data_IF_361227542203
#
_entry.id   IF_361227542203
#
_cell.length_a   1.000
_cell.length_b   1.000
_cell.length_c   1.000
_cell.angle_alpha   90.00
_cell.angle_beta   90.00
_cell.angle_gamma   90.00
#
_symmetry.space_group_name_H-M   'P 1'
#
loop_
_entity.id
_entity.type
_entity.pdbx_description
1 polymer ?
#
# COMPACT_ATOMS: atom_id res chain seq x y z
N UNK A 1 4.21 -44.67 -14.06
CA UNK A 1 3.60 -45.74 -12.99
C UNK A 1 4.15 -45.28 -11.89
N UNK A 2 3.99 -44.94 -11.01
CA UNK A 2 3.45 -45.15 -9.78
C UNK A 2 2.05 -44.33 -8.99
N UNK A 3 1.46 -44.76 -8.64
CA UNK A 3 0.04 -44.07 -8.27
C UNK A 3 -0.53 -44.49 -6.81
N UNK A 4 0.09 -43.63 -5.71
CA UNK A 4 0.02 -43.56 -4.39
C UNK A 4 -1.08 -42.60 -3.90
N UNK A 5 -2.86 -42.22 -3.90
CA UNK A 5 -3.34 -43.40 -3.12
C UNK A 5 -3.54 -42.98 -1.67
N UNK A 6 -4.08 -42.05 -1.20
CA UNK A 6 -5.12 -42.20 -0.14
C UNK A 6 -5.50 -40.60 0.47
N UNK A 7 -6.50 -40.77 0.11
CA UNK A 7 -7.31 -39.59 0.90
C UNK A 7 -7.44 -39.91 2.58
N UNK A 8 -7.07 -38.72 3.71
CA UNK A 8 -7.80 -39.44 4.93
C UNK A 8 -8.61 -37.98 5.60
N UNK A 9 -10.04 -38.08 5.41
CA UNK A 9 -10.52 -37.28 6.20
C UNK A 9 -10.49 -37.66 7.32
N UNK A 10 -10.61 -36.06 8.59
CA UNK A 10 -10.60 -36.25 9.20
C UNK A 10 -11.36 -34.90 9.83
N UNK A 11 -11.95 -34.30 10.07
CA UNK A 11 -12.95 -33.76 9.73
C UNK A 11 -13.04 -33.70 11.11
N UNK A 12 -12.04 -33.09 12.19
CA UNK A 12 -12.77 -32.43 14.07
C UNK A 12 -12.85 -31.35 13.97
N UNK A 13 -14.56 -31.74 13.82
CA UNK A 13 -15.33 -30.38 14.48
C UNK A 13 -14.77 -29.80 16.41
N UNK A 14 -14.33 -28.92 16.57
CA UNK A 14 -14.18 -28.57 17.89
C UNK A 14 -14.47 -27.11 18.02
N UNK A 15 -15.99 -27.04 18.30
CA UNK A 15 -16.86 -25.78 18.42
C UNK A 15 -16.63 -25.98 20.08
N UNK A 16 -16.79 -24.32 20.45
CA UNK A 16 -16.93 -23.56 21.88
C UNK A 16 -15.54 -23.28 22.27
N UNK A 17 -15.27 -21.93 22.55
CA UNK A 17 -16.71 -21.15 22.98
C UNK A 17 -15.67 -19.82 22.57
N UNK A 18 -17.07 -18.55 22.29
CA UNK A 18 -17.03 -17.13 22.44
C UNK A 18 -16.82 -16.87 23.72
N UNK A 19 -15.99 -15.70 23.90
CA UNK A 19 -15.85 -15.29 24.95
C UNK A 19 -15.67 -13.83 24.90
N UNK A 20 -17.49 -13.54 25.04
CA UNK A 20 -17.83 -11.61 25.01
C UNK A 20 -17.44 -11.48 26.02
N UNK A 21 -16.40 -10.22 26.16
CA UNK A 21 -16.68 -9.49 27.22
C UNK A 21 -16.30 -8.04 26.56
N UNK A 22 -17.15 -6.82 26.47
CA UNK A 22 -18.15 -6.24 27.42
C UNK A 22 -17.84 -5.00 27.92
N UNK A 23 -17.33 -4.61 27.62
CA UNK A 23 -16.60 -2.98 27.80
C UNK A 23 -17.49 -2.16 27.04
N UNK A 24 -18.50 -1.01 27.41
CA UNK A 24 -18.67 0.35 27.30
C UNK A 24 -18.57 1.18 28.28
N UNK A 25 -17.46 1.95 28.14
CA UNK A 25 -17.53 3.36 28.85
C UNK A 25 -17.40 4.67 28.00
N UNK A 26 -18.73 5.27 28.12
CA UNK A 26 -19.07 6.55 27.54
C UNK A 26 -18.66 7.97 28.57
N UNK A 27 -17.88 8.48 28.31
CA UNK A 27 -17.37 9.64 28.81
C UNK A 27 -17.78 10.70 28.26
N UNK A 28 -18.96 11.38 27.83
CA UNK A 28 -19.30 12.57 28.06
C UNK A 28 -18.98 13.60 28.82
N UNK A 29 -17.92 14.66 28.33
CA UNK A 29 -17.82 15.74 29.38
C UNK A 29 -17.76 16.90 27.86
N UNK A 30 -18.90 17.71 28.41
CA UNK A 30 -19.10 18.53 27.43
C UNK A 30 -18.78 20.30 28.32
N UNK A 31 -17.76 20.98 28.54
CA UNK A 31 -18.04 22.17 28.85
C UNK A 31 -16.81 23.32 28.43
N UNK A 32 -17.60 24.44 27.75
CA UNK A 32 -16.59 25.35 26.59
C UNK A 32 -15.80 26.80 28.00
N UNK A 33 -14.81 27.12 26.53
CA UNK A 33 -14.57 28.34 26.95
C UNK A 33 -13.96 29.13 25.20
N UNK A 34 -14.92 30.08 25.04
CA UNK A 34 -14.82 30.89 23.37
C UNK A 34 -14.57 32.12 23.96
N UNK A 35 -13.19 32.49 24.06
CA UNK A 35 -12.86 33.90 24.09
C UNK A 35 -12.09 34.03 23.45
N UNK A 36 -12.29 34.40 21.89
CA UNK A 36 -11.75 35.60 21.44
C UNK A 36 -12.11 36.10 19.63
N UNK A 37 -12.72 36.95 19.62
CA UNK A 37 -13.10 37.42 18.39
C UNK A 37 -12.37 38.91 18.32
N UNK A 38 -11.29 39.33 17.35
CA UNK A 38 -11.24 40.16 16.66
C UNK A 38 -10.20 40.56 15.61
N UNK A 39 -10.29 40.53 14.28
CA UNK A 39 -9.59 40.40 13.12
C UNK A 39 -8.41 41.66 12.65
N UNK A 40 -7.55 41.87 12.23
CA UNK A 40 -7.07 42.64 11.12
C UNK A 40 -5.63 42.32 10.84
N UNK A 41 -5.00 42.97 9.49
CA UNK A 41 -4.75 41.84 8.52
C UNK A 41 -3.10 42.43 8.20
N UNK A 42 -2.48 41.14 7.48
CA UNK A 42 -1.58 41.72 6.49
C UNK A 42 -0.30 40.98 6.33
N UNK A 43 0.07 40.38 5.39
CA UNK A 43 1.50 40.35 4.38
C UNK A 43 2.44 38.81 4.90
N UNK A 44 2.57 38.50 3.63
CA UNK A 44 3.75 37.42 3.40
C UNK A 44 3.63 36.22 3.56
N UNK A 45 2.73 35.40 2.79
CA UNK A 45 2.65 33.70 2.20
C UNK A 45 3.55 33.05 1.86
N UNK A 46 3.53 32.19 3.35
CA UNK A 46 3.84 31.31 3.57
C UNK A 46 2.10 29.77 3.11
N UNK A 47 1.82 29.21 1.82
CA UNK A 47 1.06 28.59 1.41
C UNK A 47 1.99 27.34 2.18
N UNK A 48 1.60 27.01 3.63
CA UNK A 48 1.93 26.02 4.07
C UNK A 48 0.38 25.19 3.95
N UNK A 49 0.40 24.56 2.65
CA UNK A 49 -0.55 23.76 2.12
C UNK A 49 0.01 22.22 3.38
N UNK A 50 -0.50 22.74 4.63
CA UNK A 50 -0.52 21.79 5.19
C UNK A 50 -2.51 20.77 4.79
N UNK A 51 -1.44 19.61 4.12
CA UNK A 51 -2.54 18.59 3.91
C UNK A 51 -3.28 18.04 5.14
N UNK A 52 -4.22 18.21 5.30
CA UNK A 52 -5.49 17.77 5.84
C UNK A 52 -5.42 16.91 5.90
N UNK A 53 -4.91 15.79 6.30
CA UNK A 53 -4.82 14.27 6.76
C UNK A 53 -5.56 13.88 7.61
N UNK A 54 -6.57 14.29 7.50
CA UNK A 54 -7.29 14.07 8.74
C UNK A 54 -8.13 12.52 7.86
N UNK A 55 -7.15 11.22 7.86
CA UNK A 55 -7.91 9.58 8.22
C UNK A 55 -6.76 8.99 7.71
N UNK A 56 -5.90 8.84 8.80
CA UNK A 56 -4.19 7.79 8.94
C UNK A 56 -4.95 6.43 8.98
N UNK A 57 -6.06 5.87 9.92
CA UNK A 57 -6.20 5.05 10.65
C UNK A 57 -6.24 3.50 9.76
N UNK A 58 -6.56 3.73 8.35
CA UNK A 58 -6.92 2.35 7.18
C UNK A 58 -6.45 2.21 6.18
N UNK A 59 -5.05 3.05 6.01
CA UNK A 59 -4.18 2.56 4.69
C UNK A 59 -3.32 1.56 5.34
N UNK A 60 -3.87 0.10 5.04
CA UNK A 60 -3.00 -1.08 5.13
C UNK A 60 -2.11 -1.31 4.35
N UNK A 61 -0.90 -0.77 4.11
CA UNK A 61 0.18 -0.72 3.28
C UNK A 61 0.97 -2.52 3.96
N UNK A 62 1.01 -3.02 2.52
CA UNK A 62 1.59 -4.05 2.50
C UNK A 62 2.44 -4.35 1.38
N UNK A 63 3.40 -5.06 1.87
CA UNK A 63 4.20 -6.06 0.81
C UNK A 63 3.26 -7.16 0.39
N UNK A 64 2.90 -7.22 -0.96
CA UNK A 64 2.94 -8.51 -1.92
C UNK A 64 3.63 -8.93 -2.64
N UNK A 65 4.08 -10.32 -1.91
CA UNK A 65 5.04 -10.97 -2.50
C UNK A 65 4.20 -11.95 -3.97
N UNK A 66 2.91 -11.84 -3.26
CA UNK A 66 1.92 -12.69 -4.83
C UNK A 66 2.13 -11.86 -5.88
N UNK A 67 1.83 -10.82 -5.67
CA UNK A 67 1.99 -9.69 -6.99
C UNK A 67 2.92 -9.61 -7.39
N UNK A 68 4.21 -9.49 -6.69
CA UNK A 68 5.59 -9.26 -7.33
C UNK A 68 5.71 -10.98 -7.93
N UNK A 69 5.86 -11.95 -7.37
CA UNK A 69 6.10 -12.56 -8.16
C UNK A 69 5.63 -13.33 -9.33
N UNK A 70 4.17 -13.08 -9.68
CA UNK A 70 3.61 -13.37 -10.58
C UNK A 70 3.68 -12.06 -12.10
N UNK A 71 4.28 -10.94 -11.71
CA UNK A 71 5.02 -9.84 -12.53
C UNK A 71 6.53 -10.02 -12.66
N UNK A 72 7.07 -11.10 -12.32
CA UNK A 72 8.73 -11.36 -12.67
C UNK A 72 8.27 -12.79 -13.66
N UNK A 73 7.39 -13.48 -13.49
CA UNK A 73 7.17 -14.46 -14.64
C UNK A 73 6.91 -13.97 -16.04
N UNK A 74 6.57 -12.26 -16.01
CA UNK A 74 7.00 -11.70 -17.92
C UNK A 74 7.97 -11.75 -18.34
N UNK A 75 8.09 -12.37 -19.40
CA UNK A 75 9.36 -12.22 -20.07
C UNK A 75 9.85 -10.46 -20.23
N UNK A 76 11.00 -10.53 -19.80
CA UNK A 76 11.45 -9.41 -20.26
C UNK A 76 11.90 -8.32 -19.02
N UNK A 77 11.14 -8.81 -17.37
CA UNK A 77 11.22 -8.71 -16.18
C UNK A 77 12.24 -9.30 -15.03
N UNK A 78 13.36 -8.89 -15.03
CA UNK A 78 14.24 -8.94 -14.17
C UNK A 78 13.69 -9.00 -12.55
N UNK A 79 13.28 -8.38 -12.45
CA UNK A 79 12.76 -8.18 -10.99
C UNK A 79 11.67 -7.74 -10.55
N UNK A 80 10.67 -8.05 -9.83
CA UNK A 80 9.91 -6.73 -9.24
C UNK A 80 9.35 -6.83 -7.54
N UNK A 81 9.00 -5.81 -7.13
CA UNK A 81 9.05 -5.64 -5.92
C UNK A 81 7.24 -4.91 -5.60
N UNK A 82 6.23 -5.32 -4.98
CA UNK A 82 5.05 -4.72 -4.92
C UNK A 82 4.64 -4.54 -3.64
N UNK A 83 4.12 -3.40 -3.43
CA UNK A 83 3.61 -2.85 -2.25
C UNK A 83 1.90 -2.44 -2.56
N UNK A 84 0.88 -2.95 -1.88
CA UNK A 84 -0.30 -2.74 -1.85
C UNK A 84 -0.60 -1.69 -0.66
N UNK A 85 -1.59 -0.49 -0.86
CA UNK A 85 -1.91 0.18 -0.34
C UNK A 85 -3.38 0.50 -0.51
N UNK A 86 -4.48 0.35 0.30
CA UNK A 86 -5.92 0.36 -0.10
C UNK A 86 -6.26 -1.10 -1.00
N UNK A 87 -6.66 -0.23 -2.10
CA UNK A 87 -7.13 -1.06 -3.10
C UNK A 87 -5.95 -0.56 -4.46
N UNK A 88 -4.92 0.00 -4.00
CA UNK A 88 -3.95 0.48 -5.09
C UNK A 88 -2.34 -0.35 -4.63
N UNK A 89 -1.77 -0.74 -6.32
CA UNK A 89 -1.01 -1.62 -6.37
C UNK A 89 0.47 -0.07 -6.92
N UNK A 90 1.87 -0.51 -6.34
CA UNK A 90 2.49 0.63 -6.59
C UNK A 90 3.61 -1.06 -6.94
N UNK A 91 4.48 -0.94 -7.95
CA UNK A 91 5.12 -2.11 -8.49
C UNK A 91 6.65 -1.35 -8.99
N UNK A 92 7.54 -1.67 -8.44
CA UNK A 92 8.92 -1.50 -8.72
C UNK A 92 9.38 -2.75 -9.53
N UNK A 93 9.82 -2.28 -10.53
CA UNK A 93 10.61 -3.50 -11.51
C UNK A 93 11.76 -2.78 -11.92
N UNK A 94 12.56 -3.56 -12.48
CA UNK A 94 13.38 -3.50 -13.37
C UNK A 94 14.02 -4.84 -14.70
N UNK A 95 14.39 -4.01 -15.92
CA UNK A 95 14.18 -4.85 -17.32
C UNK A 95 15.29 -5.64 -17.32
N UNK A 96 15.28 -6.82 -17.78
CA UNK A 96 16.52 -7.89 -18.75
C UNK A 96 17.54 -7.26 -19.46
N UNK A 97 16.62 -5.94 -20.27
CA UNK A 97 17.66 -5.23 -20.69
C UNK A 97 18.47 -3.81 -20.29
N UNK A 98 18.58 -3.89 -18.93
CA UNK A 98 19.31 -2.91 -17.67
C UNK A 98 18.63 -1.34 -18.58
N UNK A 99 17.14 -1.34 -19.23
CA UNK A 99 17.05 -0.26 -19.17
C UNK A 99 16.19 0.61 -18.30
N UNK A 100 16.44 1.42 -18.28
CA UNK A 100 15.62 2.47 -17.02
C UNK A 100 13.98 2.68 -17.20
N UNK A 101 13.82 2.20 -18.26
CA UNK A 101 12.43 2.67 -18.92
C UNK A 101 11.72 1.27 -19.34
N UNK A 102 10.09 1.57 -18.87
CA UNK A 102 9.27 0.47 -19.13
C UNK A 102 8.51 0.89 -19.88
N UNK A 103 8.27 0.31 -21.23
CA UNK A 103 7.11 0.29 -22.04
C UNK A 103 5.64 0.51 -21.84
N UNK A 104 4.99 1.18 -22.16
CA UNK A 104 3.68 1.33 -21.53
C UNK A 104 3.04 0.10 -22.00
N UNK A 105 2.87 -0.83 -23.38
CA UNK A 105 2.74 -2.09 -23.39
C UNK A 105 3.18 -2.57 -21.96
N UNK A 106 4.36 -2.86 -21.62
CA UNK A 106 5.03 -3.57 -20.51
C UNK A 106 4.34 -3.40 -19.24
N UNK A 107 3.51 -2.17 -19.13
CA UNK A 107 3.18 -1.18 -17.91
C UNK A 107 1.78 -2.02 -17.89
N UNK A 108 1.34 -1.91 -18.92
CA UNK A 108 -0.46 -2.71 -19.21
C UNK A 108 -0.49 -3.92 -18.51
N UNK A 109 0.43 -4.71 -19.62
CA UNK A 109 0.85 -6.10 -19.44
C UNK A 109 1.15 -6.63 -17.56
N UNK A 110 1.84 -6.07 -16.66
CA UNK A 110 2.26 -5.81 -15.90
C UNK A 110 0.69 -5.67 -14.84
N UNK A 111 0.65 -4.32 -14.75
CA UNK A 111 -0.99 -3.91 -14.23
C UNK A 111 -2.59 -5.17 -14.93
N UNK A 112 -2.22 -5.83 -15.71
CA UNK A 112 -3.42 -6.44 -16.15
C UNK A 112 -3.13 -8.04 -15.57
N UNK A 113 -1.54 -8.45 -15.03
CA UNK A 113 -0.99 -9.74 -14.77
C UNK A 113 -1.59 -9.26 -12.85
N UNK A 114 -1.06 -8.07 -12.66
CA UNK A 114 -1.84 -8.12 -10.87
C UNK A 114 -2.61 -7.98 -10.92
N UNK A 115 -3.89 -7.50 -11.38
CA UNK A 115 -5.13 -7.08 -11.18
C UNK A 115 -5.51 -9.06 -11.26
N UNK A 116 -5.08 -9.97 -12.15
CA UNK A 116 -5.96 -10.94 -12.63
C UNK A 116 -5.37 -11.82 -10.89
N UNK A 117 -4.20 -11.41 -10.24
CA UNK A 117 -4.04 -12.52 -8.88
C UNK A 117 -4.45 -11.54 -8.02
N UNK A 118 -4.48 -10.32 -7.92
CA UNK A 118 -5.23 -9.87 -6.40
C UNK A 118 -6.58 -8.86 -7.32
N UNK A 119 -7.55 -9.42 -7.29
CA UNK A 119 -8.89 -8.91 -7.53
C UNK A 119 -9.57 -7.85 -6.47
N UNK A 120 -8.99 -7.38 -5.52
CA UNK A 120 -9.61 -6.02 -4.88
C UNK A 120 -8.32 -4.72 -5.45
N UNK A 121 -7.52 -5.10 -6.20
CA UNK A 121 -6.95 -3.96 -7.25
C UNK A 121 -7.63 -3.10 -7.84
N UNK A 122 -7.94 -1.99 -8.01
CA UNK A 122 -8.61 -0.68 -8.92
C UNK A 122 -7.71 -0.39 -9.55
N UNK A 123 -6.29 0.17 -9.24
CA UNK A 123 -5.28 0.82 -9.98
C UNK A 123 -4.12 0.32 -9.50
N UNK A 124 -3.07 0.31 -10.85
CA UNK A 124 -1.85 -0.33 -10.50
C UNK A 124 -0.84 0.66 -11.23
N UNK A 125 0.22 1.25 -10.40
CA UNK A 125 0.79 2.15 -10.62
C UNK A 125 2.64 1.01 -10.91
N UNK A 126 3.02 1.22 -12.07
CA UNK A 126 4.72 0.60 -12.45
C UNK A 126 5.34 1.71 -12.72
N UNK A 127 6.98 1.18 -12.32
CA UNK A 127 8.01 2.54 -12.51
C UNK A 127 9.14 1.60 -12.21
N UNK A 128 10.01 1.82 -13.75
CA UNK A 128 11.48 1.10 -13.53
C UNK A 128 12.20 2.55 -13.03
N UNK A 129 12.14 3.37 -12.64
CA UNK A 129 12.95 4.26 -12.13
C UNK A 129 13.67 3.79 -10.88
N UNK A 130 14.86 4.15 -11.09
CA UNK A 130 16.01 3.56 -9.88
C UNK A 130 15.63 4.39 -8.19
N UNK A 131 15.49 5.45 -8.27
CA UNK A 131 14.97 5.95 -7.16
C UNK A 131 13.62 5.41 -6.33
N UNK A 132 12.64 5.01 -7.33
CA UNK A 132 11.39 4.40 -7.13
C UNK A 132 11.77 2.41 -6.67
N UNK A 133 12.44 2.35 -7.41
CA UNK A 133 13.13 0.84 -7.13
C UNK A 133 13.74 0.44 -5.47
N UNK A 134 14.63 1.06 -5.87
CA UNK A 134 15.44 1.59 -4.26
C UNK A 134 14.52 2.15 -2.81
N UNK A 135 13.53 2.61 -3.20
CA UNK A 135 12.64 3.13 -2.35
C UNK A 135 11.60 2.58 -1.92
N UNK A 136 11.06 1.46 -3.11
CA UNK A 136 10.25 0.65 -2.65
C UNK A 136 10.69 -0.79 -1.83
N UNK A 137 11.80 -1.11 -2.11
CA UNK A 137 13.08 -2.02 -1.50
C UNK A 137 13.09 -1.85 -0.44
N UNK A 138 13.39 -0.93 0.19
CA UNK A 138 13.55 -0.08 1.35
C UNK A 138 12.11 -0.30 2.68
N UNK A 139 10.77 0.38 1.97
CA UNK A 139 9.66 -0.09 2.02
C UNK A 139 9.52 -1.84 2.47
N UNK A 140 9.29 -1.63 1.52
CA UNK A 140 9.28 -3.47 1.43
C UNK A 140 10.40 -4.30 2.46
N UNK A 141 11.65 -4.08 2.83
CA UNK A 141 12.29 -4.42 3.76
C UNK A 141 12.19 -3.83 5.31
N UNK A 142 11.70 -2.73 5.23
CA UNK A 142 10.67 -2.39 6.41
C UNK A 142 9.97 -2.97 7.23
N UNK A 143 8.69 -3.45 6.38
CA UNK A 143 7.59 -4.20 6.38
C UNK A 143 7.69 -5.72 6.84
N UNK A 144 8.68 -6.13 5.95
CA UNK A 144 9.20 -7.79 6.64
C UNK A 144 9.76 -7.70 7.59
N UNK A 145 10.48 -6.54 8.31
CA UNK A 145 11.60 -6.73 9.61
C UNK A 145 9.98 -6.48 10.48
N UNK A 146 8.97 -6.24 10.45
CA UNK A 146 8.10 -5.64 11.58
C UNK A 146 8.11 -4.28 12.09
N UNK A 147 8.71 -3.83 10.84
CA UNK A 147 8.56 -2.06 11.48
C UNK A 147 6.90 -1.78 11.50
N UNK A 148 6.30 -0.56 12.33
CA UNK A 148 5.19 -0.25 12.34
C UNK A 148 5.07 0.62 11.29
N UNK A 149 3.96 0.11 10.29
CA UNK A 149 4.23 1.23 8.90
C UNK A 149 3.48 2.64 9.30
N UNK A 150 2.79 3.00 10.55
CA UNK A 150 2.77 4.25 10.87
C UNK A 150 4.26 5.60 11.21
N UNK A 151 5.23 4.12 11.19
CA UNK A 151 6.19 5.04 11.82
C UNK A 151 6.92 5.81 10.03
N UNK A 152 6.41 5.40 9.03
CA UNK A 152 7.01 5.90 7.41
C UNK A 152 5.39 5.70 6.58
N UNK A 153 4.63 5.57 6.93
CA UNK A 153 3.27 5.92 5.67
C UNK A 153 3.52 7.29 4.69
N UNK A 154 3.64 7.92 6.12
CA UNK A 154 4.09 9.53 5.68
C UNK A 154 4.96 9.42 4.57
N UNK A 155 5.99 9.08 4.58
CA UNK A 155 7.22 8.87 4.43
C UNK A 155 7.11 8.28 2.63
N UNK A 156 6.21 7.34 2.60
CA UNK A 156 6.15 6.56 1.62
C UNK A 156 5.04 7.10 0.93
N UNK A 157 3.95 7.84 1.51
CA UNK A 157 2.99 8.14 0.49
C UNK A 157 3.76 9.86 -0.23
N UNK A 158 4.28 10.35 0.14
CA UNK A 158 5.54 11.27 -0.02
C UNK A 158 6.07 11.30 -1.39
N UNK A 159 6.65 10.13 -1.24
CA UNK A 159 7.38 9.39 -2.38
C UNK A 159 6.32 9.43 -3.49
N UNK A 160 5.30 8.55 -3.10
CA UNK A 160 4.52 8.32 -3.71
C UNK A 160 4.10 9.14 -4.67
N UNK A 161 3.20 10.26 -3.88
CA UNK A 161 2.71 11.58 -4.69
C UNK A 161 3.52 12.44 -5.34
N UNK A 162 4.83 12.38 -5.01
CA UNK A 162 6.12 13.23 -6.17
C UNK A 162 6.25 11.90 -8.00
N UNK A 163 6.50 11.16 -7.24
CA UNK A 163 6.74 9.46 -8.93
C UNK A 163 5.24 10.03 -9.38
N UNK A 164 4.05 9.98 -8.68
CA UNK A 164 3.03 9.61 -9.65
C UNK A 164 1.69 10.73 -9.03
N UNK A 165 1.91 11.81 -9.65
CA UNK A 165 1.05 13.22 -9.35
C UNK A 165 -0.24 12.81 -9.56
N UNK A 166 -1.22 12.89 -9.01
CA UNK A 166 -2.52 12.78 -8.70
C UNK A 166 -3.07 14.26 -9.95
N UNK A 167 -3.18 14.17 -11.47
CA UNK A 167 -3.72 15.13 -12.02
C UNK A 167 -4.88 15.05 -11.08
N UNK A 168 -5.62 15.94 -10.12
CA UNK A 168 -7.07 16.48 -10.03
C UNK A 168 -7.74 16.97 -11.26
N UNK A 169 -8.19 16.87 -11.92
CA UNK A 169 -8.74 17.20 -13.09
C UNK A 169 -10.25 17.38 -12.40
#
# INVERSE_FOLDING_TARGET
MKKYLLHSLALTFVAAALVACGGNNNNDMNSPDNDTEMNEPGEDGVENQGYGMDNHDDQHITVSGEVADSVRELDGVHHAAAIVMGSQAYIAVTMDDESHDVSDEMKQKIADKAMEVDHNLSEVHVSSNPDFVERMKGYGDRIENGEPVSGFADEFMEMVHRMFPTTKR
#
